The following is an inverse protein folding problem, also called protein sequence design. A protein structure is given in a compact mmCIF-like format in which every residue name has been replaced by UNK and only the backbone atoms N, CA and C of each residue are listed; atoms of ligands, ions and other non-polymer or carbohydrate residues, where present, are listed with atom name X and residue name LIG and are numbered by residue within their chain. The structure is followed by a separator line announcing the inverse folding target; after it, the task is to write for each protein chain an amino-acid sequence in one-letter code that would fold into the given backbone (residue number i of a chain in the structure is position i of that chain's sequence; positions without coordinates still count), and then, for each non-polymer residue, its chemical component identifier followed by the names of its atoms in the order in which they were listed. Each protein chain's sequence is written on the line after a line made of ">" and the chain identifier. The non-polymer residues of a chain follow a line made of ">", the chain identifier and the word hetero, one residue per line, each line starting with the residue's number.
data_IF_998845069257
#
_entry.id   IF_998845069257
#
_cell.length_a   1.000
_cell.length_b   1.000
_cell.length_c   1.000
_cell.angle_alpha   90.00
_cell.angle_beta   90.00
_cell.angle_gamma   90.00
#
_symmetry.space_group_name_H-M   'P 1'
#
loop_
_entity.id
_entity.type
_entity.pdbx_description
1 polymer ?
#
# COMPACT_ATOMS: atom_id res chain seq x y z
N UNK A 1 -27.43 -53.31 45.31
CA UNK A 1 -28.91 -53.43 44.62
C UNK A 1 -28.81 -52.39 42.88
N UNK A 2 -28.16 -52.96 42.00
CA UNK A 2 -28.89 -53.58 40.60
C UNK A 2 -29.95 -52.46 40.18
N UNK A 3 -29.71 -52.87 38.93
CA UNK A 3 -30.39 -52.10 38.06
C UNK A 3 -30.14 -50.82 37.19
N UNK A 4 -29.71 -50.97 36.12
CA UNK A 4 -29.28 -51.96 34.53
C UNK A 4 -30.14 -50.94 33.77
N UNK A 5 -30.09 -50.89 32.68
CA UNK A 5 -30.80 -50.42 30.94
C UNK A 5 -31.64 -49.29 31.00
N UNK A 6 -31.70 -48.37 30.28
CA UNK A 6 -31.52 -48.97 28.19
C UNK A 6 -30.79 -47.67 27.76
N UNK A 7 -30.40 -47.80 26.98
CA UNK A 7 -30.01 -46.84 25.59
C UNK A 7 -31.42 -46.45 24.78
N UNK A 8 -31.31 -44.93 23.80
CA UNK A 8 -30.96 -45.37 22.22
C UNK A 8 -31.15 -43.46 22.18
N UNK A 9 -29.56 -43.43 21.24
CA UNK A 9 -29.88 -43.01 19.66
C UNK A 9 -29.82 -41.63 19.12
N UNK A 10 -29.09 -40.55 18.79
CA UNK A 10 -29.04 -40.80 17.38
C UNK A 10 -29.78 -39.84 16.26
N UNK A 11 -28.92 -38.96 16.23
CA UNK A 11 -29.68 -37.71 15.23
C UNK A 11 -28.74 -36.86 14.16
N UNK A 12 -28.02 -37.66 13.76
CA UNK A 12 -27.02 -37.17 12.47
C UNK A 12 -27.67 -36.80 11.22
N UNK A 13 -27.45 -35.91 10.85
CA UNK A 13 -27.69 -35.16 9.15
C UNK A 13 -27.96 -33.96 9.01
N UNK A 14 -27.29 -32.85 8.32
CA UNK A 14 -26.71 -33.04 7.16
C UNK A 14 -25.28 -31.84 6.34
N UNK A 15 -24.28 -32.72 6.08
CA UNK A 15 -23.56 -31.95 5.54
C UNK A 15 -24.24 -31.31 3.90
N UNK A 16 -24.21 -29.96 3.66
CA UNK A 16 -24.63 -29.63 2.88
C UNK A 16 -22.97 -29.15 1.70
N UNK A 17 -22.76 -29.97 1.09
CA UNK A 17 -21.09 -29.77 0.25
C UNK A 17 -22.16 -29.00 -1.14
N UNK A 18 -21.84 -28.14 -1.42
CA UNK A 18 -21.64 -27.05 -2.55
C UNK A 18 -20.63 -27.27 -3.44
N UNK A 19 -20.66 -28.45 -4.21
CA UNK A 19 -19.86 -28.31 -5.82
C UNK A 19 -19.65 -27.22 -6.27
N UNK A 20 -18.87 -26.12 -6.29
CA UNK A 20 -19.45 -25.60 -7.40
C UNK A 20 -18.33 -25.44 -8.31
N UNK A 21 -18.78 -25.78 -9.92
CA UNK A 21 -18.54 -25.70 -10.82
C UNK A 21 -17.41 -24.78 -11.24
N UNK A 22 -16.23 -24.67 -11.47
CA UNK A 22 -15.26 -24.09 -11.75
C UNK A 22 -15.48 -23.59 -13.84
N UNK A 23 -16.42 -22.70 -13.51
CA UNK A 23 -16.25 -22.11 -15.10
C UNK A 23 -14.68 -21.36 -15.92
N UNK A 24 -14.44 -22.43 -16.66
CA UNK A 24 -13.10 -22.48 -17.02
C UNK A 24 -13.45 -21.05 -18.11
N UNK A 25 -12.35 -20.05 -17.69
CA UNK A 25 -12.40 -18.38 -18.43
C UNK A 25 -11.05 -18.64 -18.60
N UNK A 26 -11.36 -18.58 -20.32
CA UNK A 26 -10.34 -18.79 -21.45
C UNK A 26 -9.06 -17.83 -20.80
N UNK A 27 -8.22 -18.36 -20.36
CA UNK A 27 -6.83 -17.40 -20.00
C UNK A 27 -6.31 -17.38 -21.46
N UNK A 28 -6.21 -16.34 -22.18
CA UNK A 28 -5.23 -16.00 -23.53
C UNK A 28 -3.83 -16.46 -23.31
N UNK A 29 -3.62 -17.35 -24.25
CA UNK A 29 -1.79 -18.41 -24.20
C UNK A 29 -1.09 -17.59 -23.98
N UNK A 30 -0.58 -17.15 -22.80
CA UNK A 30 0.92 -16.58 -22.81
C UNK A 30 1.92 -17.84 -23.37
N UNK A 31 2.65 -17.18 -24.20
CA UNK A 31 3.73 -18.45 -24.43
C UNK A 31 4.99 -18.34 -23.65
N UNK A 32 4.47 -19.63 -22.77
CA UNK A 32 5.86 -19.33 -21.95
C UNK A 32 6.86 -19.55 -22.23
N UNK A 33 7.63 -18.22 -21.95
CA UNK A 33 8.43 -17.66 -22.43
C UNK A 33 9.60 -18.84 -21.37
N UNK A 34 11.34 -19.00 -22.29
CA UNK A 34 11.64 -19.92 -21.70
C UNK A 34 12.43 -20.39 -20.55
N UNK A 35 12.90 -20.97 -19.92
CA UNK A 35 13.70 -20.62 -18.32
C UNK A 35 14.48 -20.19 -18.11
N UNK A 36 14.28 -18.90 -18.16
CA UNK A 36 15.53 -17.67 -17.64
C UNK A 36 15.15 -16.27 -18.25
N UNK A 37 13.81 -16.62 -18.79
CA UNK A 37 13.13 -14.96 -19.81
C UNK A 37 12.71 -14.42 -18.55
N UNK A 38 12.88 -13.07 -17.96
CA UNK A 38 12.06 -12.07 -17.04
C UNK A 38 11.14 -11.33 -18.04
N UNK A 39 9.56 -12.19 -17.98
CA UNK A 39 8.51 -11.17 -18.61
C UNK A 39 8.19 -10.06 -17.66
N UNK A 40 7.49 -8.82 -17.89
CA UNK A 40 7.34 -7.88 -17.50
C UNK A 40 5.84 -8.19 -16.11
N UNK A 41 5.13 -8.99 -16.32
CA UNK A 41 4.17 -9.66 -15.78
C UNK A 41 4.68 -10.42 -14.54
N UNK A 42 5.64 -11.15 -14.69
CA UNK A 42 6.73 -11.78 -13.77
C UNK A 42 7.23 -10.84 -12.92
N UNK A 43 7.81 -9.88 -13.52
CA UNK A 43 8.24 -9.03 -12.99
C UNK A 43 7.27 -8.14 -11.69
N UNK A 44 6.55 -7.65 -12.37
CA UNK A 44 5.25 -6.99 -11.57
C UNK A 44 4.83 -8.12 -10.14
N UNK A 45 4.32 -9.61 -10.28
CA UNK A 45 4.37 -10.17 -9.82
C UNK A 45 5.36 -10.54 -8.29
N UNK A 46 6.84 -10.48 -8.92
CA UNK A 46 7.78 -10.94 -7.82
C UNK A 46 7.88 -9.67 -7.25
N UNK A 47 8.48 -8.20 -7.74
CA UNK A 47 8.10 -7.11 -7.25
C UNK A 47 6.99 -6.98 -6.07
N UNK A 48 5.92 -6.88 -6.29
CA UNK A 48 4.90 -6.46 -5.63
C UNK A 48 4.87 -7.04 -4.31
N UNK A 49 5.35 -8.57 -4.57
CA UNK A 49 5.34 -9.76 -3.64
C UNK A 49 5.86 -9.40 -2.82
N UNK A 50 7.24 -8.83 -3.34
CA UNK A 50 8.62 -8.79 -2.31
C UNK A 50 8.50 -7.30 -1.53
N UNK A 51 7.79 -6.35 -2.26
CA UNK A 51 7.65 -4.86 -1.87
C UNK A 51 7.34 -4.39 -0.33
N UNK A 52 8.50 -3.94 0.65
CA UNK A 52 8.29 -3.33 1.87
C UNK A 52 6.88 -2.09 2.05
N UNK A 53 6.95 -1.55 0.82
CA UNK A 53 5.79 -1.14 0.70
C UNK A 53 4.71 -1.24 1.04
N UNK A 54 4.55 -2.32 0.13
CA UNK A 54 2.92 -2.74 0.26
C UNK A 54 3.29 -3.78 1.69
N UNK A 55 4.26 -4.37 1.81
CA UNK A 55 3.91 -4.88 3.48
C UNK A 55 3.57 -3.52 4.92
N UNK A 56 4.38 -2.54 4.91
CA UNK A 56 3.81 -0.98 5.19
C UNK A 56 2.28 -1.00 5.18
N UNK A 57 1.68 -0.99 3.93
CA UNK A 57 0.54 -1.08 3.50
C UNK A 57 -0.55 -1.69 3.88
N UNK A 58 0.18 -3.12 3.76
CA UNK A 58 -0.87 -4.10 4.88
C UNK A 58 -0.61 -4.42 6.40
N UNK A 59 0.47 -3.62 6.73
CA UNK A 59 0.30 -3.67 8.21
C UNK A 59 -0.32 -1.99 8.87
N UNK A 60 -0.75 -1.17 7.94
CA UNK A 60 -1.50 -0.11 8.08
C UNK A 60 -2.74 -0.40 7.99
N UNK A 61 -3.25 -0.96 7.16
CA UNK A 61 -4.61 -1.90 6.50
C UNK A 61 -5.06 -2.73 8.04
N UNK A 62 -4.15 -3.68 8.40
CA UNK A 62 -4.37 -4.42 9.72
C UNK A 62 -4.58 -3.25 10.78
N UNK A 63 -4.09 -2.54 11.39
CA UNK A 63 -4.14 -1.71 12.28
C UNK A 63 -5.64 -0.85 12.09
N UNK A 64 -6.31 -0.59 10.43
CA UNK A 64 -6.90 -0.14 10.79
C UNK A 64 -8.44 -0.99 10.85
N UNK A 65 -8.06 -2.21 10.11
CA UNK A 65 -9.19 -3.31 10.06
C UNK A 65 -9.00 -3.48 12.21
N UNK A 66 -7.93 -3.53 12.90
CA UNK A 66 -8.16 -3.94 14.31
C UNK A 66 -9.12 -2.78 15.17
N UNK A 67 -9.06 -1.66 14.63
CA UNK A 67 -9.97 -0.45 14.61
C UNK A 67 -11.31 -1.35 14.73
N UNK A 68 -12.08 -1.71 13.62
CA UNK A 68 -12.99 -2.50 13.85
C UNK A 68 -13.41 -3.66 14.55
N UNK A 69 -13.00 -4.09 15.04
CA UNK A 69 -12.47 -5.36 16.08
C UNK A 69 -12.98 -4.48 17.54
N UNK A 70 -12.13 -3.69 17.42
CA UNK A 70 -11.99 -2.90 19.17
C UNK A 70 -13.44 -2.20 18.84
N UNK A 71 -14.04 -1.52 18.06
CA UNK A 71 -15.16 -1.39 17.78
C UNK A 71 -16.33 -2.40 18.66
N UNK A 72 -16.45 -3.56 18.04
CA UNK A 72 -17.19 -4.41 18.56
C UNK A 72 -17.14 -4.76 19.87
N UNK A 73 -15.91 -5.17 20.37
CA UNK A 73 -15.58 -5.25 21.50
C UNK A 73 -15.98 -4.35 22.68
N UNK A 74 -16.37 -3.13 22.21
CA UNK A 74 -17.25 -2.27 23.15
C UNK A 74 -18.24 -2.43 23.20
N UNK A 75 -19.35 -3.36 22.37
CA UNK A 75 -20.52 -3.27 22.50
C UNK A 75 -20.68 -4.66 23.72
N UNK A 76 -19.54 -5.32 24.05
CA UNK A 76 -19.53 -6.44 24.47
C UNK A 76 -19.36 -5.94 25.92
N UNK A 77 -19.74 -6.96 27.12
CA UNK A 77 -19.59 -6.93 28.60
C UNK A 77 -18.07 -7.08 28.74
N UNK A 78 -17.57 -6.32 29.77
CA UNK A 78 -16.71 -6.39 30.43
C UNK A 78 -16.47 -6.73 31.19
N UNK A 79 -15.23 -7.79 32.14
CA UNK A 79 -15.68 -8.27 33.61
C UNK A 79 -14.40 -8.33 34.20
N UNK A 80 -14.33 -7.63 35.22
CA UNK A 80 -13.22 -7.68 35.84
C UNK A 80 -13.10 -8.01 37.25
N UNK A 81 -12.12 -8.55 37.61
CA UNK A 81 -11.80 -9.27 38.80
C UNK A 81 -11.45 -8.35 39.96
N UNK A 82 -10.83 -7.96 40.81
CA UNK A 82 -10.16 -7.26 42.03
C UNK A 82 -10.54 -8.24 43.30
N UNK A 83 -8.94 -8.09 43.42
CA UNK A 83 -8.47 -9.29 44.67
C UNK A 83 -7.26 -8.58 45.83
N UNK A 84 -8.25 -7.79 46.76
CA UNK A 84 -7.21 -7.10 47.75
C UNK A 84 -6.86 -7.51 48.90
N UNK A 85 -5.83 -7.42 49.63
CA UNK A 85 -5.28 -7.47 51.21
C UNK A 85 -5.20 -6.21 51.23
N UNK A 86 -5.36 -6.16 52.40
CA UNK A 86 -5.66 -5.01 53.00
C UNK A 86 -5.45 -4.99 54.43
N UNK A 87 -4.56 -4.28 55.04
CA UNK A 87 -3.65 -3.55 56.60
C UNK A 87 -3.95 -2.39 57.13
N UNK A 88 -4.93 -2.67 57.65
CA UNK A 88 -4.88 -1.21 57.90
C UNK A 88 -5.12 -1.13 59.71
N UNK A 89 -3.98 -0.04 60.41
CA UNK A 89 -4.12 0.08 61.93
C UNK A 89 -4.94 1.26 61.90
N UNK A 90 -5.93 0.99 63.52
CA UNK A 90 -6.98 1.86 63.65
C UNK A 90 -6.92 2.18 65.15
N UNK A 91 -6.47 3.54 65.57
CA UNK A 91 -6.73 3.22 66.81
C UNK A 91 -8.07 3.26 67.47
N UNK A 92 -8.37 2.26 68.67
CA UNK A 92 -9.46 2.22 68.96
C UNK A 92 -9.25 3.04 70.35
N UNK A 93 -10.53 4.02 69.87
CA UNK A 93 -10.26 4.88 71.21
C UNK A 93 -11.67 4.93 71.75
N UNK A 94 -12.45 3.90 71.56
CA UNK A 94 -13.77 3.42 71.76
C UNK A 94 -13.56 2.49 72.35
N UNK A 95 -14.50 1.33 73.47
CA UNK A 95 -14.95 0.47 73.71
C UNK A 95 -16.19 0.14 74.26
N UNK A 96 -17.09 -0.68 74.01
CA UNK A 96 -18.42 -1.19 74.24
C UNK A 96 -18.18 -1.42 76.07
N UNK A 97 -19.13 -0.85 76.94
CA UNK A 97 -18.66 -1.78 78.26
C UNK A 97 -19.72 -2.68 78.55
N UNK A 98 -19.03 -3.61 78.63
CA UNK A 98 -19.83 -4.98 78.70
C UNK A 98 -20.97 -5.03 79.53
N UNK A 99 -20.80 -4.25 80.58
CA UNK A 99 -22.25 -4.42 81.88
C UNK A 99 -23.54 -2.82 81.34
N UNK A 100 -23.22 -1.98 80.45
CA UNK A 100 -24.31 -1.25 80.35
C UNK A 100 -24.39 -0.95 79.09
N UNK A 101 -23.58 -1.28 77.60
CA UNK A 101 -24.02 -1.95 77.14
C UNK A 101 -23.21 -0.37 75.88
N UNK A 102 -23.28 0.85 77.16
CA UNK A 102 -22.82 1.82 76.09
C UNK A 102 -21.09 1.58 75.33
N UNK A 103 -21.35 2.99 74.39
CA UNK A 103 -19.87 3.15 73.97
C UNK A 103 -19.22 4.15 75.22
N UNK A 104 -17.82 3.80 75.84
CA UNK A 104 -17.12 4.42 76.83
C UNK A 104 -15.57 4.89 75.79
N UNK A 105 -15.05 6.08 75.71
CA UNK A 105 -14.13 6.83 75.42
C UNK A 105 -13.11 6.09 76.36
N UNK A 106 -12.03 5.55 75.60
CA UNK A 106 -10.87 5.02 76.69
C UNK A 106 -9.68 6.42 76.45
N UNK A 107 -9.28 6.54 77.58
CA UNK A 107 -8.45 7.44 78.32
C UNK A 107 -6.99 7.55 77.18
N UNK A 108 -6.23 7.96 77.22
CA UNK A 108 -5.40 8.06 75.99
C UNK A 108 -4.04 6.99 76.21
N UNK A 109 -3.88 6.80 77.82
CA UNK A 109 -3.22 5.70 78.15
C UNK A 109 -3.66 4.05 77.39
N UNK A 110 -4.48 3.73 77.28
CA UNK A 110 -5.64 2.61 76.68
C UNK A 110 -5.91 2.78 75.38
N UNK A 111 -5.16 3.85 74.23
CA UNK A 111 -5.50 3.76 72.94
C UNK A 111 -4.89 2.90 72.46
N UNK A 112 -4.78 1.63 72.05
CA UNK A 112 -4.03 0.50 70.94
C UNK A 112 -4.41 0.63 70.08
N UNK A 113 -3.20 0.58 69.03
CA UNK A 113 -3.07 0.25 67.43
C UNK A 113 -3.30 -0.89 67.13
N UNK A 114 -4.79 -1.13 66.75
CA UNK A 114 -5.54 -2.24 66.27
C UNK A 114 -5.57 -2.02 65.20
N UNK A 115 -4.67 -3.44 64.55
CA UNK A 115 -4.24 -3.73 63.11
C UNK A 115 -5.40 -4.78 62.81
N UNK A 116 -6.23 -4.28 62.14
CA UNK A 116 -7.48 -4.87 60.99
C UNK A 116 -6.88 -4.83 59.67
N UNK A 117 -6.81 -6.87 59.76
CA UNK A 117 -6.41 -7.35 58.23
C UNK A 117 -8.07 -7.89 57.79
N UNK A 118 -7.63 -7.42 56.27
CA UNK A 118 -8.87 -7.52 55.67
C UNK A 118 -8.49 -8.14 54.23
N UNK A 119 -9.80 -8.84 53.60
CA UNK A 119 -9.54 -9.61 52.02
C UNK A 119 -10.72 -9.45 51.56
N UNK A 120 -10.81 -8.62 50.18
CA UNK A 120 -11.56 -8.49 49.35
C UNK A 120 -11.59 -8.94 47.91
N UNK A 121 -12.47 -9.45 47.31
CA UNK A 121 -12.82 -9.89 46.14
C UNK A 121 -13.64 -9.39 45.19
N UNK A 122 -13.93 -8.63 44.46
CA UNK A 122 -14.58 -8.23 43.66
C UNK A 122 -14.55 -8.50 41.91
N UNK A 123 -15.87 -9.72 41.78
CA UNK A 123 -16.22 -9.51 40.42
C UNK A 123 -17.51 -8.92 40.10
N UNK A 124 -16.66 -7.53 38.85
CA UNK A 124 -18.16 -6.49 38.50
C UNK A 124 -17.51 -7.14 36.71
N UNK A 125 -19.03 -6.97 36.30
CA UNK A 125 -19.42 -7.18 34.82
C UNK A 125 -20.34 -6.22 34.86
N UNK A 126 -19.73 -5.43 33.46
CA UNK A 126 -20.64 -4.35 32.99
C UNK A 126 -20.73 -4.04 31.51
N UNK A 127 -22.06 -3.77 30.91
CA UNK A 127 -22.34 -4.28 29.65
C UNK A 127 -23.26 -2.96 29.21
N UNK A 128 -22.62 -2.46 28.01
CA UNK A 128 -23.08 -1.08 27.42
C UNK A 128 -24.40 -1.55 26.44
N UNK A 129 -25.38 -1.36 26.82
CA UNK A 129 -26.58 -1.83 25.79
C UNK A 129 -26.68 -1.22 25.17
N UNK A 130 -26.91 0.58 24.91
CA UNK A 130 -27.73 1.38 24.10
C UNK A 130 -26.55 2.22 24.39
N UNK A 131 -26.15 2.83 23.68
CA UNK A 131 -25.53 3.75 23.03
C UNK A 131 -25.14 4.26 21.48
N UNK A 132 -25.63 5.16 21.53
CA UNK A 132 -25.96 5.43 19.83
C UNK A 132 -24.78 6.13 19.22
N UNK A 133 -24.16 6.94 20.44
CA UNK A 133 -22.51 7.68 19.86
C UNK A 133 -21.43 6.51 19.44
N UNK A 134 -21.54 5.49 20.48
CA UNK A 134 -20.57 4.63 19.96
C UNK A 134 -20.80 3.38 19.04
N UNK A 135 -22.89 3.68 18.60
CA UNK A 135 -23.18 3.13 17.81
C UNK A 135 -22.04 3.63 16.14
N UNK A 136 -22.33 4.82 15.74
CA UNK A 136 -21.78 5.93 14.98
C UNK A 136 -19.98 5.64 14.92
N UNK A 137 -19.24 5.27 15.88
CA UNK A 137 -17.97 5.17 16.32
C UNK A 137 -17.89 4.07 15.51
N UNK A 138 -18.16 3.21 15.61
CA UNK A 138 -18.35 2.03 15.21
C UNK A 138 -18.36 1.98 13.47
N UNK A 139 -19.21 2.62 13.15
CA UNK A 139 -19.75 2.64 11.83
C UNK A 139 -18.73 3.60 11.49
N UNK A 140 -18.14 4.89 11.82
CA UNK A 140 -16.96 5.67 11.23
C UNK A 140 -15.82 4.46 11.16
N UNK A 141 -15.22 3.93 12.59
CA UNK A 141 -14.30 3.03 12.04
C UNK A 141 -14.25 2.09 11.18
N UNK A 142 -15.80 1.47 10.35
CA UNK A 142 -15.98 0.59 9.06
C UNK A 142 -15.06 1.10 7.89
N UNK A 143 -15.66 2.43 8.21
CA UNK A 143 -15.43 3.19 6.51
C UNK A 143 -14.36 3.92 7.19
N UNK A 144 -13.27 3.71 8.11
CA UNK A 144 -12.03 4.06 7.75
C UNK A 144 -11.18 2.67 7.41
N UNK A 145 -11.72 1.32 7.91
CA UNK A 145 -11.18 0.30 7.35
C UNK A 145 -11.41 0.25 5.97
N UNK A 146 -12.73 0.60 5.48
CA UNK A 146 -12.68 0.42 4.44
C UNK A 146 -11.89 1.09 3.39
N UNK A 147 -11.44 2.85 4.12
CA UNK A 147 -10.37 3.67 3.35
C UNK A 147 -8.93 2.82 3.15
N UNK A 148 -8.59 2.09 4.31
CA UNK A 148 -7.14 1.49 4.35
C UNK A 148 -7.69 0.36 3.62
N UNK A 149 -8.43 -0.74 3.27
CA UNK A 149 -7.94 -1.39 1.74
C UNK A 149 -8.41 -0.78 0.83
N UNK A 150 -8.68 0.48 0.25
CA UNK A 150 -8.60 0.97 -0.97
C UNK A 150 -7.09 1.83 -0.84
N UNK A 151 -6.55 2.38 0.11
CA UNK A 151 -5.21 2.47 0.47
C UNK A 151 -4.48 1.64 -0.26
N UNK A 152 -4.53 0.22 0.59
CA UNK A 152 -3.53 -0.99 0.22
C UNK A 152 -3.74 -1.53 -1.30
N UNK A 153 -5.02 -1.28 -2.03
CA UNK A 153 -4.98 -1.49 -3.58
C UNK A 153 -4.52 -0.43 -4.00
N UNK A 154 -4.60 0.92 -4.02
CA UNK A 154 -3.97 1.83 -4.81
C UNK A 154 -2.62 2.22 -4.51
N UNK A 155 -1.96 1.27 -3.48
CA UNK A 155 -0.25 0.87 -2.97
C UNK A 155 0.26 -0.18 -4.05
N UNK A 156 -0.81 -1.22 -4.38
CA UNK A 156 0.02 -1.90 -5.80
C UNK A 156 0.06 -1.70 -6.88
N UNK A 157 -0.98 -0.94 -6.80
CA UNK A 157 -1.59 -0.38 -8.57
C UNK A 157 -0.27 0.99 -8.64
N UNK A 158 0.39 1.52 -7.76
CA UNK A 158 1.52 2.41 -7.54
C UNK A 158 2.99 1.69 -8.06
N UNK A 159 3.34 0.72 -6.77
CA UNK A 159 4.41 -0.23 -6.88
C UNK A 159 4.44 -0.92 -8.66
N UNK A 160 3.32 -1.73 -8.61
CA UNK A 160 3.02 -2.24 -9.72
C UNK A 160 3.34 -0.90 -11.39
N UNK A 161 3.14 0.16 -10.92
CA UNK A 161 3.42 1.18 -12.28
C UNK A 161 4.87 1.54 -12.56
N UNK A 162 5.58 1.63 -11.05
CA UNK A 162 7.13 1.71 -10.57
C UNK A 162 7.96 1.06 -10.98
N UNK A 163 7.46 -0.46 -11.17
CA UNK A 163 8.46 -1.96 -11.45
C UNK A 163 7.82 -1.71 -12.94
N UNK A 164 6.80 -1.31 -13.73
CA UNK A 164 6.84 -1.24 -15.33
C UNK A 164 7.69 -0.33 -15.43
N UNK A 165 8.03 0.81 -14.88
CA UNK A 165 8.79 1.53 -15.40
C UNK A 165 10.42 1.73 -15.33
N UNK A 166 10.78 0.83 -14.44
CA UNK A 166 12.10 0.46 -13.79
C UNK A 166 12.27 -0.93 -14.71
N UNK A 167 11.56 -1.75 -15.77
CA UNK A 167 11.67 -2.52 -16.48
C UNK A 167 11.86 -2.29 -18.06
N UNK A 168 10.84 -1.14 -18.55
CA UNK A 168 11.23 -0.35 -19.48
C UNK A 168 12.00 0.38 -19.34
N UNK A 169 12.89 0.68 -18.53
CA UNK A 169 13.84 1.74 -18.68
C UNK A 169 15.14 0.69 -18.94
N UNK A 170 15.03 -0.89 -18.39
CA UNK A 170 16.35 -1.65 -18.35
C UNK A 170 16.30 -2.30 -19.75
N UNK A 171 15.09 -2.15 -20.56
CA UNK A 171 14.97 -2.99 -21.88
C UNK A 171 15.05 -1.40 -22.84
N UNK A 172 15.36 -0.15 -22.73
CA UNK A 172 15.82 0.56 -23.01
C UNK A 172 17.38 0.97 -23.20
N UNK A 173 17.91 0.86 -21.54
CA UNK A 173 18.96 0.81 -21.49
C UNK A 173 19.77 -0.31 -21.92
N UNK A 174 19.21 -1.92 -22.08
CA UNK A 174 19.92 -2.94 -23.56
C UNK A 174 19.72 -2.34 -24.67
N UNK A 175 18.66 -1.91 -25.26
CA UNK A 175 18.24 -1.93 -26.63
C UNK A 175 19.84 -0.34 -27.02
N UNK A 176 19.76 0.26 -26.46
CA UNK A 176 20.90 1.45 -26.66
C UNK A 176 22.26 0.65 -26.42
N UNK A 177 22.95 0.29 -25.43
CA UNK A 177 23.72 -0.63 -25.52
C UNK A 177 23.82 -1.35 -26.65
N UNK A 178 23.00 -2.49 -27.23
CA UNK A 178 23.11 -3.09 -28.53
C UNK A 178 23.06 -2.21 -29.67
N UNK A 179 22.47 -0.98 -29.44
CA UNK A 179 22.59 0.18 -30.65
C UNK A 179 24.46 0.51 -30.48
N UNK A 180 24.72 0.91 -29.65
CA UNK A 180 26.25 1.66 -29.28
C UNK A 180 27.28 0.40 -30.13
N UNK A 181 27.16 -0.84 -29.70
CA UNK A 181 27.82 -2.22 -29.96
C UNK A 181 28.49 -1.90 -31.21
N UNK A 182 26.98 -1.85 -32.29
CA UNK A 182 27.14 -1.92 -33.57
C UNK A 182 27.49 -0.50 -34.13
N UNK A 183 27.37 0.39 -33.33
CA UNK A 183 28.04 1.62 -33.66
C UNK A 183 29.75 1.48 -33.47
N UNK A 184 30.54 1.14 -32.76
CA UNK A 184 31.46 0.65 -32.76
C UNK A 184 32.11 -0.12 -33.96
N UNK A 185 31.83 -1.66 -33.68
CA UNK A 185 31.83 -2.31 -35.24
C UNK A 185 32.10 -1.23 -36.43
N UNK A 186 30.72 -0.29 -36.13
CA UNK A 186 30.69 0.43 -37.84
C UNK A 186 32.10 1.14 -37.97
N UNK A 187 32.25 1.87 -36.77
CA UNK A 187 33.82 3.13 -36.53
C UNK A 187 34.78 2.38 -36.81
N UNK A 188 34.92 1.17 -36.23
CA UNK A 188 36.20 0.61 -36.67
C UNK A 188 36.44 0.18 -37.63
N UNK A 189 35.27 -0.76 -38.88
CA UNK A 189 35.37 -0.80 -40.04
C UNK A 189 35.26 0.44 -40.57
N UNK A 190 35.44 1.66 -40.38
CA UNK A 190 35.49 2.94 -41.56
C UNK A 190 36.80 3.48 -40.87
N UNK A 191 37.35 3.24 -39.79
CA UNK A 191 38.53 3.12 -39.90
C UNK A 191 40.07 2.41 -40.83
N UNK A 192 39.44 0.88 -40.59
CA UNK A 192 40.31 0.08 -41.60
C UNK A 192 39.90 0.26 -43.07
N UNK A 193 38.63 1.40 -43.14
CA UNK A 193 39.11 1.55 -44.89
C UNK A 193 39.80 2.41 -45.10
N UNK A 194 39.42 3.82 -44.22
CA UNK A 194 40.07 4.83 -44.78
C UNK A 194 42.00 4.45 -44.56
N UNK A 195 42.61 3.68 -43.05
CA UNK A 195 43.58 3.60 -43.73
C UNK A 195 44.38 2.85 -44.55
N UNK A 196 43.27 1.68 -44.48
CA UNK A 196 43.68 1.27 -46.31
C UNK A 196 43.83 1.54 -47.82
N UNK A 197 42.93 2.73 -47.67
CA UNK A 197 43.26 3.92 -48.77
C UNK A 197 44.26 4.72 -48.96
N UNK A 198 44.71 5.30 -47.44
CA UNK A 198 46.36 5.97 -47.34
C UNK A 198 46.98 5.33 -47.56
N UNK A 199 47.05 4.31 -47.66
CA UNK A 199 48.37 3.25 -48.08
C UNK A 199 47.96 3.31 -49.19
N UNK A 200 47.11 3.49 -49.90
CA UNK A 200 47.44 3.71 -51.50
C UNK A 200 47.23 4.74 -52.26
N UNK A 201 47.27 5.60 -51.28
CA UNK A 201 47.15 7.72 -51.39
C UNK A 201 46.09 7.91 -52.16
N UNK A 202 44.96 7.33 -51.96
CA UNK A 202 43.76 7.49 -52.08
C UNK A 202 42.77 8.49 -51.37
N UNK A 203 43.37 8.81 -50.37
CA UNK A 203 42.79 9.56 -49.29
C UNK A 203 44.13 10.36 -48.36
N UNK A 204 43.57 11.75 -48.23
CA UNK A 204 44.29 12.60 -47.18
C UNK A 204 44.80 11.47 -45.90
N UNK A 205 45.71 11.91 -45.31
CA UNK A 205 46.03 11.37 -43.62
C UNK A 205 44.72 11.83 -42.55
N UNK A 206 44.27 13.25 -42.81
CA UNK A 206 42.99 13.94 -42.59
C UNK A 206 41.75 12.61 -42.17
N UNK A 207 41.31 11.94 -42.99
CA UNK A 207 40.56 11.03 -43.47
C UNK A 207 40.95 9.83 -42.45
N UNK A 208 41.99 9.53 -41.84
CA UNK A 208 42.27 8.48 -40.92
C UNK A 208 41.75 9.39 -39.28
N UNK A 209 42.35 10.23 -39.32
CA UNK A 209 42.59 10.95 -38.11
C UNK A 209 41.25 11.20 -37.65
N UNK A 210 40.35 11.32 -38.81
CA UNK A 210 38.71 11.78 -38.47
C UNK A 210 38.21 10.52 -37.70
N UNK A 211 38.50 9.10 -38.53
CA UNK A 211 38.05 7.85 -38.58
C UNK A 211 38.76 7.11 -37.14
N UNK A 212 39.82 7.77 -36.57
CA UNK A 212 40.26 7.42 -35.49
C UNK A 212 39.57 8.36 -34.60
N UNK A 213 39.15 9.23 -34.28
CA UNK A 213 38.62 10.33 -33.46
C UNK A 213 37.09 9.61 -33.35
N UNK A 214 36.28 9.00 -34.25
CA UNK A 214 35.21 8.50 -34.61
C UNK A 214 35.73 6.86 -33.72
N UNK A 215 36.34 6.58 -33.97
CA UNK A 215 36.64 5.13 -33.16
C UNK A 215 36.66 5.40 -31.69
N UNK A 216 37.17 6.29 -31.11
CA UNK A 216 37.62 7.05 -29.96
C UNK A 216 36.16 7.10 -29.37
N UNK A 217 35.35 8.41 -29.62
CA UNK A 217 34.01 8.38 -29.66
C UNK A 217 33.16 7.56 -29.39
N UNK A 218 33.13 6.85 -30.43
CA UNK A 218 32.40 5.46 -29.95
C UNK A 218 32.44 4.36 -28.88
N UNK A 219 34.26 4.52 -28.54
CA UNK A 219 34.52 3.10 -27.37
C UNK A 219 34.10 4.14 -25.87
N UNK A 220 34.06 5.22 -25.50
CA UNK A 220 32.98 6.16 -24.75
C UNK A 220 31.76 5.89 -24.49
N UNK A 221 31.08 6.03 -25.89
CA UNK A 221 29.73 5.78 -25.76
C UNK A 221 29.44 4.31 -25.04
N UNK A 222 30.03 3.22 -25.91
CA UNK A 222 29.73 2.06 -25.54
C UNK A 222 30.05 1.29 -24.18
N UNK A 223 31.00 2.39 -23.50
CA UNK A 223 31.45 2.39 -21.92
C UNK A 223 29.98 2.86 -21.24
N UNK A 224 29.51 4.21 -21.50
CA UNK A 224 28.78 4.59 -21.28
C UNK A 224 27.44 3.81 -21.30
N UNK A 225 27.31 3.49 -22.19
CA UNK A 225 26.10 2.51 -22.54
C UNK A 225 26.37 1.16 -21.29
N UNK A 226 27.21 0.58 -21.80
CA UNK A 226 27.42 -0.72 -20.64
C UNK A 226 26.83 -0.38 -18.99
N UNK A 227 27.70 0.57 -18.51
CA UNK A 227 27.73 1.28 -17.50
C UNK A 227 26.05 1.67 -17.47
N UNK A 228 24.92 2.24 -17.80
CA UNK A 228 23.77 2.81 -18.03
C UNK A 228 22.67 1.29 -18.15
N UNK A 229 23.24 0.59 -18.94
CA UNK A 229 22.30 -0.71 -19.18
C UNK A 229 22.65 -1.54 -17.46
N UNK A 230 23.76 -1.76 -16.99
CA UNK A 230 24.10 -2.63 -15.23
C UNK A 230 23.40 -1.48 -14.60
N UNK A 231 23.24 -0.08 -14.58
CA UNK A 231 22.47 0.61 -13.48
C UNK A 231 21.44 0.61 -13.78
N UNK A 232 20.18 0.69 -14.97
CA UNK A 232 18.58 0.22 -14.70
C UNK A 232 18.28 -1.32 -14.69
N UNK A 233 19.49 -2.16 -14.67
CA UNK A 233 19.13 -3.49 -14.43
C UNK A 233 18.83 -3.27 -12.57
N UNK A 234 20.25 -3.30 -12.26
CA UNK A 234 20.38 -3.29 -10.92
C UNK A 234 19.39 -2.39 -10.02
N UNK A 235 18.59 -1.23 -10.78
CA UNK A 235 17.40 -0.21 -10.45
C UNK A 235 16.11 -1.45 -10.15
N UNK A 236 16.03 -2.02 -11.20
CA UNK A 236 14.96 -3.00 -10.98
C UNK A 236 15.27 -4.15 -10.62
N UNK A 237 16.02 -4.35 -10.32
CA UNK A 237 16.61 -5.87 -9.54
C UNK A 237 16.40 -4.91 -7.58
N UNK A 238 16.54 -4.13 -7.02
CA UNK A 238 16.19 -3.39 -6.34
C UNK A 238 14.50 -3.60 -5.80
N UNK A 239 13.36 -3.78 -7.07
CA UNK A 239 11.91 -3.25 -6.79
C UNK A 239 11.99 -4.80 -6.56
N UNK A 240 12.61 -6.35 -7.15
CA UNK A 240 12.36 -7.37 -7.44
C UNK A 240 13.18 -8.55 -5.43
N UNK A 241 13.92 -7.57 -5.22
CA UNK A 241 14.52 -8.02 -3.63
C UNK A 241 15.39 -8.60 -3.94
N UNK A 242 16.84 -8.18 -3.02
CA UNK A 242 18.03 -8.61 -3.03
C UNK A 242 18.65 -10.23 -3.47
N UNK A 243 17.25 -11.07 -3.18
CA UNK A 243 17.78 -12.55 -3.77
C UNK A 243 17.44 -12.51 -5.42
N UNK A 244 16.73 -11.88 -5.68
CA UNK A 244 16.45 -12.22 -7.27
C UNK A 244 17.55 -11.63 -8.47
N UNK A 245 18.40 -12.68 -8.41
CA UNK A 245 19.36 -11.88 -9.66
C UNK A 245 18.98 -11.80 -10.90
N UNK A 246 19.04 -10.70 -11.36
CA UNK A 246 18.93 -10.29 -13.08
C UNK A 246 19.90 -10.98 -13.57
N UNK A 247 20.14 -12.22 -13.84
CA UNK A 247 21.04 -12.89 -14.75
C UNK A 247 20.39 -12.95 -16.21
N UNK A 248 19.54 -13.09 -16.60
CA UNK A 248 19.08 -13.51 -17.89
C UNK A 248 18.14 -12.31 -18.42
N UNK A 249 17.99 -12.42 -20.05
CA UNK A 249 17.41 -11.71 -20.80
C UNK A 249 15.60 -11.08 -19.72
N UNK A 250 15.54 -9.66 -20.60
CA UNK A 250 14.50 -9.58 -20.54
C UNK A 250 13.30 -9.48 -21.65
N UNK A 251 11.82 -10.18 -21.38
CA UNK A 251 10.96 -10.38 -22.66
C UNK A 251 10.54 -8.69 -23.20
N UNK A 252 11.03 -8.05 -24.11
CA UNK A 252 9.95 -7.19 -24.74
C UNK A 252 8.11 -7.42 -24.95
N UNK A 253 7.46 -6.45 -23.86
CA UNK A 253 6.21 -6.85 -23.41
C UNK A 253 5.49 -6.01 -24.46
N UNK A 254 4.08 -6.70 -24.76
CA UNK A 254 3.35 -6.67 -26.08
C UNK A 254 2.86 -5.02 -26.05
N UNK A 255 3.59 -4.01 -27.28
CA UNK A 255 2.81 -2.63 -27.00
C UNK A 255 1.32 -2.86 -28.14
N UNK A 256 0.88 -2.15 -27.09
CA UNK A 256 -0.47 -1.75 -27.52
C UNK A 256 -0.73 -0.59 -28.68
N UNK A 257 -1.56 -1.74 -29.65
CA UNK A 257 -1.85 -0.64 -30.91
C UNK A 257 -2.31 0.89 -30.63
N UNK A 258 -1.68 1.71 -31.61
CA UNK A 258 -2.66 3.02 -31.40
C UNK A 258 -4.07 2.93 -31.25
N UNK A 259 -3.94 2.23 -32.13
CA UNK A 259 -5.81 2.40 -32.35
C UNK A 259 -6.65 1.45 -31.63
N UNK A 260 -6.08 0.81 -30.25
CA UNK A 260 -6.39 -0.01 -29.60
C UNK A 260 -6.96 0.71 -28.12
N UNK A 261 -5.87 1.82 -28.25
CA UNK A 261 -6.11 2.91 -26.90
C UNK A 261 -7.54 3.39 -26.75
N UNK A 262 -8.09 3.02 -25.39
CA UNK A 262 -9.73 4.06 -25.60
C UNK A 262 -9.65 5.26 -25.94
N UNK A 263 -10.91 5.64 -26.09
CA UNK A 263 -11.07 7.51 -26.12
C UNK A 263 -10.51 8.00 -24.58
N UNK A 264 -10.29 9.62 -24.89
CA UNK A 264 -9.77 10.09 -23.92
C UNK A 264 -11.20 10.20 -22.60
N UNK A 265 -12.06 10.28 -23.54
CA UNK A 265 -13.51 10.43 -22.27
C UNK A 265 -13.47 9.22 -21.50
N UNK A 266 -13.30 8.23 -22.21
CA UNK A 266 -13.67 6.71 -21.74
C UNK A 266 -12.79 6.35 -20.42
N UNK A 267 -11.35 6.68 -20.94
CA UNK A 267 -9.98 6.83 -20.04
C UNK A 267 -10.61 7.31 -18.90
N UNK A 268 -10.93 8.20 -19.35
CA UNK A 268 -11.10 9.55 -18.15
C UNK A 268 -12.22 9.04 -16.82
N UNK A 269 -13.39 8.29 -17.73
CA UNK A 269 -14.46 8.03 -16.73
C UNK A 269 -13.80 6.41 -15.85
N UNK A 270 -13.18 6.00 -16.69
CA UNK A 270 -12.54 4.57 -15.80
C UNK A 270 -11.58 5.48 -14.53
N UNK A 271 -10.73 6.17 -15.17
CA UNK A 271 -9.77 6.31 -14.15
C UNK A 271 -10.68 6.96 -12.86
N UNK A 272 -11.59 7.79 -12.95
CA UNK A 272 -12.33 8.55 -11.99
C UNK A 272 -13.19 7.20 -11.18
N UNK A 273 -13.65 6.43 -11.93
CA UNK A 273 -14.20 5.55 -11.25
C UNK A 273 -13.68 4.41 -10.52
N UNK A 274 -12.68 4.02 -11.19
CA UNK A 274 -12.07 2.61 -10.70
C UNK A 274 -11.03 3.24 -9.38
N UNK A 275 -10.79 4.94 -9.36
CA UNK A 275 -9.60 5.04 -8.74
C UNK A 275 -9.67 4.40 -6.65
N UNK A 276 -8.86 3.95 -6.61
CA UNK A 276 -8.80 3.38 -5.02
C UNK A 276 -8.49 4.01 -4.39
N UNK A 277 -7.64 5.61 -4.76
CA UNK A 277 -7.36 6.70 -3.78
C UNK A 277 -8.43 7.65 -3.46
N UNK A 278 -9.43 7.96 -4.85
CA UNK A 278 -11.01 8.41 -4.33
C UNK A 278 -11.65 7.62 -3.99
N UNK A 279 -11.50 6.42 -3.78
CA UNK A 279 -12.30 5.90 -2.63
C UNK A 279 -12.13 5.86 -1.65
N UNK A 280 -10.81 6.06 -1.57
CA UNK A 280 -10.00 5.87 -0.06
C UNK A 280 -10.58 7.10 1.25
N UNK A 281 -10.50 8.15 -0.22
CA UNK A 281 -10.83 9.43 0.36
C UNK A 281 -12.28 9.87 0.49
N UNK A 282 -13.84 9.23 0.00
CA UNK A 282 -14.45 9.07 -0.08
C UNK A 282 -15.08 8.32 0.91
N UNK A 283 -14.17 7.08 1.39
CA UNK A 283 -14.51 6.59 2.58
C UNK A 283 -13.70 7.35 3.96
N UNK A 284 -13.04 7.46 4.02
CA UNK A 284 -12.53 8.58 5.02
C UNK A 284 -13.17 10.06 5.42
N UNK A 285 -13.96 10.95 4.33
CA UNK A 285 -15.01 11.75 4.46
C UNK A 285 -16.36 10.88 4.72
N UNK A 286 -16.60 9.76 5.01
CA UNK A 286 -17.83 8.76 5.33
C UNK A 286 -17.47 9.12 6.81
N UNK A 287 -16.17 8.41 7.18
CA UNK A 287 -15.91 8.36 8.27
C UNK A 287 -15.92 9.74 9.17
N UNK A 288 -14.93 10.79 8.62
CA UNK A 288 -15.28 11.83 9.64
C UNK A 288 -17.30 12.47 9.80
N UNK A 289 -18.05 11.94 8.91
CA UNK A 289 -19.23 12.22 8.63
C UNK A 289 -19.74 11.24 9.92
N UNK A 290 -19.61 10.11 10.56
CA UNK A 290 -19.89 9.78 11.15
C UNK A 290 -19.38 9.61 12.40
N UNK A 291 -18.29 10.17 12.50
CA UNK A 291 -17.55 10.34 14.04
C UNK A 291 -18.30 11.99 14.16
N UNK A 292 -18.51 12.39 13.72
CA UNK A 292 -19.41 13.72 13.56
C UNK A 292 -21.01 13.56 13.79
N UNK A 293 -21.62 12.37 13.72
CA UNK A 293 -22.83 12.05 13.88
C UNK A 293 -22.48 11.49 15.59
N UNK A 294 -21.41 10.60 15.41
CA UNK A 294 -21.43 10.11 17.00
C UNK A 294 -21.30 11.21 18.24
N UNK A 295 -20.30 12.13 17.84
CA UNK A 295 -20.37 13.46 18.76
C UNK A 295 -22.17 14.42 18.90
N UNK A 296 -22.67 14.12 18.16
CA UNK A 296 -24.42 14.74 18.07
C UNK A 296 -24.99 13.65 19.11
N UNK A 297 -24.68 12.73 18.71
CA UNK A 297 -25.99 11.72 19.70
C UNK A 297 -25.09 11.43 20.86
N UNK A 298 -24.08 11.85 21.46
CA UNK A 298 -23.17 11.63 22.42
C UNK A 298 -24.21 11.94 23.81
N UNK A 299 -25.26 13.11 23.37
CA UNK A 299 -26.65 13.42 24.63
C UNK A 299 -27.58 13.08 24.21
N UNK A 300 -27.47 11.75 23.92
CA UNK A 300 -28.90 10.72 23.87
C UNK A 300 -28.40 9.85 24.94
N UNK A 301 -29.58 9.89 25.58
CA UNK A 301 -29.08 8.64 27.16
C UNK A 301 -28.96 7.24 26.46
N UNK A 302 -28.36 6.79 27.50
CA UNK A 302 -27.32 5.66 27.23
C UNK A 302 -27.80 4.68 28.52
N UNK A 303 -28.02 3.36 28.38
CA UNK A 303 -28.09 2.17 29.14
C UNK A 303 -27.56 0.92 29.27
N UNK A 304 -27.22 0.71 30.06
CA UNK A 304 -26.05 -0.27 30.89
C UNK A 304 -26.23 -1.17 32.01
N UNK A 305 -26.39 -2.32 31.97
CA UNK A 305 -26.46 -3.49 32.78
C UNK A 305 -25.08 -3.58 33.57
N UNK A 306 -25.10 -3.80 34.56
CA UNK A 306 -23.79 -4.29 35.71
C UNK A 306 -24.36 -5.28 36.75
N UNK A 307 -23.32 -6.19 37.26
CA UNK A 307 -23.74 -7.16 37.94
C UNK A 307 -22.35 -7.08 38.94
N UNK A 308 -22.36 -7.07 40.25
CA UNK A 308 -21.17 -7.13 41.07
C UNK A 308 -21.43 -8.38 42.24
N UNK A 309 -20.77 -9.15 42.12
CA UNK A 309 -20.12 -10.11 43.04
C UNK A 309 -19.02 -9.56 44.09
N UNK A 310 -19.24 -9.39 45.44
CA UNK A 310 -18.70 -8.79 46.37
C UNK A 310 -18.54 -9.73 47.34
N UNK A 311 -16.85 -10.21 48.24
CA UNK A 311 -16.58 -10.70 48.98
C UNK A 311 -15.98 -9.89 49.63
N UNK A 312 -16.06 -9.32 51.23
CA UNK A 312 -15.05 -8.74 51.91
C UNK A 312 -15.11 -9.02 53.40
N UNK A 313 -13.97 -9.81 54.04
CA UNK A 313 -13.53 -9.91 54.94
C UNK A 313 -12.93 -9.28 55.98
N UNK A 314 -13.09 -8.71 56.89
CA UNK A 314 -12.34 -7.98 57.98
C UNK A 314 -12.12 -8.66 58.98
N UNK A 315 -10.92 -9.03 59.77
CA UNK A 315 -11.03 -9.08 61.64
C UNK A 315 -9.48 -8.84 62.09
N UNK A 316 -9.47 -8.46 63.42
CA UNK A 316 -8.59 -8.29 64.32
C UNK A 316 -6.84 -9.36 64.13
N UNK A 317 -7.44 -10.63 63.61
CA UNK A 317 -6.59 -11.78 63.17
C UNK A 317 -6.51 -11.70 62.08
N UNK A 318 -5.61 -12.61 61.55
CA UNK A 318 -4.72 -12.69 60.01
C UNK A 318 -5.71 -13.52 59.85
N UNK A 319 -6.87 -14.45 60.55
CA UNK A 319 -7.21 -15.46 60.40
C UNK A 319 -8.60 -15.06 59.57
N UNK A 320 -8.75 -13.99 59.15
CA UNK A 320 -9.57 -13.02 57.87
C UNK A 320 -8.92 -13.47 56.57
N UNK A 321 -8.03 -14.50 56.17
CA UNK A 321 -7.66 -14.51 55.12
C UNK A 321 -8.16 -16.59 54.69
N UNK A 322 -9.13 -16.65 55.41
CA UNK A 322 -9.92 -17.97 55.32
C UNK A 322 -11.37 -17.74 54.77
N UNK A 323 -11.77 -19.18 53.92
CA UNK A 323 -12.93 -18.44 53.05
C UNK A 323 -13.61 -19.08 54.23
N UNK A 324 -15.09 -17.83 54.35
CA UNK A 324 -16.26 -17.82 54.90
C UNK A 324 -17.24 -17.27 53.81
N UNK A 325 -18.29 -18.47 54.06
CA UNK A 325 -19.03 -18.07 52.71
C UNK A 325 -20.27 -17.41 53.29
N UNK A 326 -20.10 -16.73 54.45
CA UNK A 326 -20.90 -15.54 55.16
C UNK A 326 -21.12 -14.04 54.50
N UNK A 327 -19.90 -14.03 53.79
CA UNK A 327 -19.08 -12.46 53.57
C UNK A 327 -19.20 -12.21 51.86
N UNK A 328 -20.48 -12.20 51.47
CA UNK A 328 -20.24 -12.47 49.69
C UNK A 328 -21.78 -11.64 50.01
N UNK A 329 -21.44 -10.84 48.58
CA UNK A 329 -22.87 -9.96 48.29
C UNK A 329 -22.67 -9.76 46.88
N UNK A 330 -23.86 -10.45 46.06
CA UNK A 330 -24.13 -10.26 44.67
C UNK A 330 -25.38 -9.23 44.55
N UNK A 331 -24.91 -8.18 43.61
CA UNK A 331 -26.00 -7.36 43.25
C UNK A 331 -25.91 -6.66 42.05
N UNK A 332 -27.25 -6.75 41.23
CA UNK A 332 -27.04 -6.31 39.72
C UNK A 332 -28.38 -5.30 39.72
N UNK A 333 -27.79 -4.24 38.17
CA UNK A 333 -29.09 -3.26 38.32
C UNK A 333 -28.57 -2.94 36.70
N UNK A 334 -29.46 -1.77 36.17
CA UNK A 334 -29.70 -1.20 35.08
C UNK A 334 -29.37 0.52 35.61
N UNK A 335 -28.24 0.83 35.01
CA UNK A 335 -28.34 2.18 34.70
C UNK A 335 -28.57 2.69 33.62
N UNK A 336 -29.69 3.34 33.67
CA UNK A 336 -30.42 4.79 32.57
C UNK A 336 -29.49 6.28 33.15
N UNK A 337 -28.46 6.39 32.29
CA UNK A 337 -27.73 7.79 32.48
C UNK A 337 -27.68 9.10 30.91
N UNK A 338 -28.46 10.25 31.41
CA UNK A 338 -29.05 11.36 30.50
C UNK A 338 -27.97 12.68 30.86
N UNK A 339 -26.61 12.69 29.86
CA UNK A 339 -26.35 14.06 30.02
C UNK A 339 -27.24 15.01 29.73
N UNK A 340 -27.71 16.11 30.91
CA UNK A 340 -28.81 16.87 30.36
C UNK A 340 -27.73 18.36 30.03
N UNK A 341 -26.99 18.31 30.64
CA UNK A 341 -26.24 19.71 30.12
C UNK A 341 -24.95 19.20 30.10
N UNK A 342 -24.05 19.93 29.35
CA UNK A 342 -22.42 19.57 29.34
C UNK A 342 -22.05 21.05 28.93
N UNK A 343 -20.52 21.19 29.94
CA UNK A 343 -19.68 22.49 29.60
C UNK A 343 -20.18 23.28 28.50
N UNK A 344 -20.57 24.32 28.12
CA UNK A 344 -20.80 25.42 26.82
C UNK A 344 -19.63 24.86 25.99
N UNK A 345 -18.13 24.59 26.29
CA UNK A 345 -17.35 25.41 25.92
C UNK A 345 -16.55 23.74 25.27
N UNK A 346 -16.44 22.46 26.34
CA UNK A 346 -16.51 21.87 25.67
C UNK A 346 -17.06 21.19 24.00
N UNK A 347 -18.34 21.54 24.83
CA UNK A 347 -19.42 21.09 22.96
C UNK A 347 -19.28 22.10 22.33
N UNK A 348 -18.87 23.26 22.62
CA UNK A 348 -18.61 24.29 21.30
C UNK A 348 -17.28 23.70 20.46
N UNK A 349 -16.30 23.29 21.08
CA UNK A 349 -15.04 22.92 20.82
C UNK A 349 -15.39 21.27 19.77
N UNK A 350 -15.66 20.58 20.52
CA UNK A 350 -15.79 18.85 19.88
C UNK A 350 -16.72 19.20 18.35
N UNK A 351 -17.68 20.15 18.70
CA UNK A 351 -18.78 20.33 17.37
C UNK A 351 -17.94 21.19 16.47
N UNK A 352 -17.26 22.13 16.18
CA UNK A 352 -16.17 22.66 15.85
C UNK A 352 -14.93 21.75 15.26
N UNK A 353 -14.38 20.87 16.15
CA UNK A 353 -13.52 19.87 15.84
C UNK A 353 -13.95 18.95 14.69
N UNK A 354 -14.97 18.44 15.21
CA UNK A 354 -15.64 17.14 14.33
C UNK A 354 -16.01 18.36 12.54
N UNK A 355 -16.85 18.89 12.92
CA UNK A 355 -17.18 20.07 11.79
C UNK A 355 -16.02 20.66 10.68
N UNK A 356 -14.92 20.81 11.26
CA UNK A 356 -13.46 20.66 10.52
C UNK A 356 -13.27 19.27 10.18
N UNK A 357 -13.02 18.52 10.86
CA UNK A 357 -12.36 17.38 10.35
C UNK A 357 -13.47 17.05 9.19
N UNK A 358 -14.59 16.90 8.75
CA UNK A 358 -15.34 16.91 7.46
C UNK A 358 -15.24 17.70 6.46
N UNK A 359 -14.63 18.77 6.80
CA UNK A 359 -14.47 19.97 5.45
C UNK A 359 -13.18 19.69 5.50
N UNK A 360 -12.50 19.32 6.07
CA UNK A 360 -10.91 18.45 5.96
C UNK A 360 -11.20 17.79 4.57
N UNK A 361 -11.47 16.70 5.40
CA UNK A 361 -12.10 15.47 4.11
C UNK A 361 -12.66 15.55 3.33
N UNK A 362 -13.42 16.29 3.02
CA UNK A 362 -14.07 17.26 1.66
C UNK A 362 -13.51 17.55 0.92
N UNK A 363 -12.46 18.80 1.65
CA UNK A 363 -10.90 19.51 0.58
C UNK A 363 -10.26 18.62 -0.03
N UNK A 364 -9.53 17.64 0.93
CA UNK A 364 -9.01 16.36 0.46
C UNK A 364 -9.55 15.70 -0.98
N UNK A 365 -10.41 15.34 -1.03
CA UNK A 365 -11.34 14.49 -1.85
C UNK A 365 -11.61 15.88 -3.58
N UNK A 366 -11.82 16.82 -2.70
CA UNK A 366 -11.86 18.32 -3.83
C UNK A 366 -10.60 18.30 -4.80
N UNK A 367 -9.71 18.11 -4.21
CA UNK A 367 -8.29 18.17 -4.70
C UNK A 367 -7.70 17.54 -5.08
N UNK A 368 -7.45 16.20 -4.54
CA UNK A 368 -7.43 15.18 -4.97
C UNK A 368 -8.25 14.60 -6.44
N UNK A 369 -9.57 14.72 -6.51
CA UNK A 369 -10.49 14.59 -7.52
C UNK A 369 -9.73 15.81 -8.73
N UNK A 370 -9.33 16.97 -8.50
CA UNK A 370 -9.23 18.23 -9.67
C UNK A 370 -7.42 17.81 -9.68
N UNK A 371 -6.59 17.30 -8.95
CA UNK A 371 -5.50 16.62 -9.63
C UNK A 371 -5.30 15.26 -10.63
N UNK A 372 -6.62 14.51 -9.81
CA UNK A 372 -6.66 13.58 -11.03
C UNK A 372 -6.88 13.61 -11.88
N UNK A 373 -7.75 14.62 -12.56
CA UNK A 373 -8.52 15.00 -13.46
C UNK A 373 -7.55 15.53 -14.72
N UNK A 374 -6.55 16.55 -13.83
CA UNK A 374 -5.38 16.72 -14.98
C UNK A 374 -4.50 15.73 -15.28
N UNK A 375 -3.98 15.20 -13.89
CA UNK A 375 -3.12 13.74 -14.61
C UNK A 375 -3.89 13.26 -15.51
N UNK A 376 -4.39 12.58 -15.85
CA UNK A 376 -5.69 11.88 -16.98
C UNK A 376 -5.18 12.75 -17.86
N UNK A 377 -5.83 13.94 -18.02
CA UNK A 377 -5.61 14.98 -19.50
C UNK A 377 -4.29 14.80 -20.05
N UNK A 378 -3.22 15.04 -18.87
CA UNK A 378 -1.98 15.05 -19.27
C UNK A 378 -1.48 13.22 -19.77
N UNK A 379 -1.82 12.46 -19.40
CA UNK A 379 -1.45 11.49 -19.52
C UNK A 379 -2.16 10.72 -20.66
N UNK A 380 -3.01 11.38 -21.30
CA UNK A 380 -4.27 11.30 -22.36
C UNK A 380 -3.32 12.26 -24.07
N UNK A 381 -2.80 13.43 -23.42
CA UNK A 381 -2.21 14.08 -24.29
C UNK A 381 -0.86 13.60 -24.73
N UNK A 382 -0.17 12.30 -23.44
CA UNK A 382 1.05 11.92 -23.27
C UNK A 382 1.01 10.99 -24.27
N UNK A 383 0.32 10.02 -24.17
CA UNK A 383 -0.07 8.94 -24.88
C UNK A 383 -0.41 9.04 -26.52
N UNK A 384 -1.41 9.82 -26.69
CA UNK A 384 -1.52 10.66 -27.96
C UNK A 384 -0.04 11.32 -29.26
N UNK A 385 0.75 11.77 -28.37
CA UNK A 385 2.28 12.21 -28.58
C UNK A 385 3.38 11.21 -28.67
N UNK A 386 2.90 10.00 -27.95
CA UNK A 386 4.07 8.77 -28.04
C UNK A 386 3.85 8.19 -29.44
N UNK A 387 2.20 7.81 -29.67
CA UNK A 387 1.95 6.81 -30.65
C UNK A 387 2.57 7.55 -31.52
N UNK A 388 2.28 8.93 -31.64
CA UNK A 388 2.64 9.54 -33.45
C UNK A 388 4.51 9.50 -33.41
N UNK A 389 4.91 9.89 -32.16
CA UNK A 389 6.63 10.20 -31.90
C UNK A 389 6.68 8.11 -32.56
N UNK A 390 6.41 7.14 -31.89
CA UNK A 390 6.94 6.09 -32.29
C UNK A 390 6.63 5.46 -33.76
N UNK A 391 5.68 6.68 -34.92
CA UNK A 391 5.79 6.16 -35.94
C UNK A 391 6.49 7.07 -36.90
N UNK A 392 6.53 8.02 -36.49
CA UNK A 392 7.66 9.15 -37.23
C UNK A 392 8.74 8.68 -36.91
N UNK A 393 9.57 8.19 -35.99
CA UNK A 393 10.40 7.86 -35.57
C UNK A 393 11.15 6.77 -36.16
N UNK A 394 10.01 5.54 -36.39
CA UNK A 394 10.26 4.37 -37.12
C UNK A 394 10.30 4.86 -38.77
N UNK A 395 9.39 5.69 -39.29
CA UNK A 395 9.99 6.07 -40.58
C UNK A 395 11.28 6.92 -40.83
N UNK A 396 11.66 8.02 -39.92
CA UNK A 396 12.72 8.07 -40.20
C UNK A 396 14.26 7.32 -39.79
N UNK A 397 13.93 6.13 -39.05
CA UNK A 397 15.32 5.29 -39.06
C UNK A 397 15.81 4.74 -40.58
N UNK A 398 13.96 4.29 -41.48
CA UNK A 398 14.04 3.81 -42.62
C UNK A 398 14.55 5.08 -43.74
N UNK A 399 14.54 6.10 -43.41
CA UNK A 399 15.22 6.95 -44.04
C UNK A 399 16.76 7.49 -43.99
N UNK A 400 16.98 7.44 -42.75
CA UNK A 400 18.31 7.96 -42.45
C UNK A 400 19.43 6.73 -43.05
N UNK A 401 18.56 5.08 -42.54
CA UNK A 401 19.05 3.96 -43.00
C UNK A 401 19.63 4.36 -44.49
N UNK A 402 18.75 4.62 -45.56
CA UNK A 402 18.99 5.33 -46.82
C UNK A 402 19.64 5.83 -47.09
N UNK A 403 19.87 6.86 -46.42
CA UNK A 403 20.73 7.99 -46.97
C UNK A 403 22.22 7.41 -46.14
N UNK A 404 22.74 6.60 -45.34
CA UNK A 404 23.27 6.14 -44.46
C UNK A 404 24.33 5.17 -45.40
N UNK A 405 23.82 4.33 -46.37
CA UNK A 405 23.73 3.69 -47.09
C UNK A 405 24.19 4.12 -48.56
N UNK A 406 23.58 4.92 -49.14
CA UNK A 406 24.14 5.72 -50.10
C UNK A 406 25.43 6.36 -49.92
N UNK A 407 25.39 6.91 -48.79
CA UNK A 407 26.76 8.00 -48.59
C UNK A 407 27.97 6.64 -48.22
N UNK A 408 27.64 5.69 -47.87
CA UNK A 408 28.87 4.58 -47.82
C UNK A 408 29.21 4.19 -49.02
N UNK A 409 28.04 4.21 -50.02
CA UNK A 409 28.48 3.92 -51.09
C UNK A 409 29.30 4.64 -51.90
N UNK A 410 28.90 5.84 -52.20
CA UNK A 410 29.44 6.97 -52.48
C UNK A 410 30.98 7.83 -51.92
N UNK A 411 31.28 6.85 -50.62
CA UNK A 411 32.51 7.26 -49.99
C UNK A 411 33.38 5.87 -50.44
N UNK A 412 32.95 4.98 -50.47
CA UNK A 412 33.93 3.36 -51.04
C UNK A 412 34.48 3.66 -52.38
N UNK A 413 32.97 4.73 -53.09
CA UNK A 413 33.94 5.00 -55.07
C UNK A 413 34.61 6.22 -54.96
N UNK A 414 34.61 6.65 -54.03
CA UNK A 414 35.26 7.96 -54.41
C UNK A 414 35.20 9.30 -54.54
N UNK A 415 32.98 9.00 -54.45
CA UNK A 415 32.57 10.02 -55.16
C UNK A 415 32.00 11.30 -54.17
N UNK A 416 32.44 11.04 -53.08
CA UNK A 416 32.01 11.99 -51.40
C UNK A 416 33.45 11.53 -50.47
N UNK A 417 33.63 12.98 -49.93
CA UNK A 417 34.47 12.84 -48.65
C UNK A 417 33.70 11.86 -47.55
N UNK A 418 35.00 12.05 -46.46
CA UNK A 418 34.45 11.10 -45.63
C UNK A 418 33.59 11.78 -44.57
N UNK A 419 33.53 13.14 -44.74
CA UNK A 419 32.34 14.35 -43.92
C UNK A 419 31.44 13.66 -44.08
N UNK A 420 31.07 13.47 -45.28
CA UNK A 420 29.62 13.40 -45.67
C UNK A 420 29.11 11.94 -45.17
N UNK A 421 30.04 10.70 -45.16
CA UNK A 421 29.43 9.41 -44.59
C UNK A 421 29.46 9.82 -43.26
N UNK A 422 30.45 10.56 -42.22
CA UNK A 422 29.86 10.64 -41.07
C UNK A 422 29.15 11.46 -40.81
N UNK A 423 28.44 12.36 -41.63
CA UNK A 423 27.40 13.67 -41.35
C UNK A 423 26.49 12.52 -41.64
N UNK A 424 26.04 11.40 -42.44
CA UNK A 424 24.89 10.34 -42.59
C UNK A 424 25.01 9.57 -41.46
N UNK A 425 26.05 8.99 -40.92
CA UNK A 425 26.02 7.87 -39.87
C UNK A 425 25.81 8.95 -38.86
N UNK A 426 25.90 9.82 -38.33
CA UNK A 426 25.24 10.75 -37.08
C UNK A 426 23.63 11.06 -37.35
N UNK A 427 23.51 11.29 -38.64
CA UNK A 427 21.86 11.21 -38.66
C UNK A 427 20.98 10.05 -38.68
N UNK A 428 21.86 8.70 -38.46
CA UNK A 428 21.05 7.29 -38.79
C UNK A 428 21.55 6.72 -36.99
N UNK A 429 22.46 7.58 -36.45
CA UNK A 429 22.53 7.08 -34.96
C UNK A 429 21.68 8.12 -34.19
N UNK A 430 21.42 9.22 -34.50
CA UNK A 430 20.33 10.04 -33.92
C UNK A 430 18.98 9.46 -34.05
N UNK A 431 18.25 8.83 -35.25
CA UNK A 431 17.27 8.02 -35.42
C UNK A 431 17.01 7.12 -34.81
N UNK A 432 17.91 6.29 -34.53
CA UNK A 432 18.39 4.92 -34.41
C UNK A 432 17.73 5.01 -32.70
N UNK A 433 18.32 5.95 -31.85
CA UNK A 433 18.29 6.32 -30.88
C UNK A 433 17.08 7.20 -30.29
N UNK A 434 16.16 7.50 -31.25
CA UNK A 434 15.43 8.47 -31.21
C UNK A 434 13.62 7.16 -31.26
N UNK A 435 14.36 6.30 -32.18
CA UNK A 435 13.69 4.94 -32.23
C UNK A 435 13.35 4.23 -30.96
N UNK A 436 14.53 3.86 -30.37
CA UNK A 436 14.58 3.32 -29.12
C UNK A 436 13.56 3.89 -28.24
N UNK A 437 14.05 5.09 -27.90
CA UNK A 437 13.09 5.84 -27.07
C UNK A 437 11.74 5.35 -27.26
N UNK A 438 11.55 6.27 -28.18
CA UNK A 438 9.26 6.12 -28.86
C UNK A 438 8.69 4.74 -29.02
N UNK A 439 9.75 3.68 -28.67
CA UNK A 439 9.56 2.24 -28.66
C UNK A 439 8.85 2.34 -27.55
N UNK A 440 9.06 2.07 -26.53
CA UNK A 440 8.46 2.20 -25.29
C UNK A 440 7.78 3.54 -24.63
N UNK A 441 7.94 4.84 -25.30
CA UNK A 441 6.77 5.72 -24.94
C UNK A 441 5.16 5.49 -23.94
N UNK A 442 4.54 4.72 -25.46
CA UNK A 442 3.04 4.44 -25.15
C UNK A 442 2.86 4.02 -23.99
N UNK A 443 3.94 2.51 -23.24
CA UNK A 443 3.56 1.53 -22.12
C UNK A 443 3.82 2.58 -21.33
N UNK A 444 5.18 3.35 -21.17
CA UNK A 444 5.66 3.98 -19.89
C UNK A 444 4.65 5.46 -19.96
N UNK A 445 3.58 6.11 -20.98
CA UNK A 445 2.73 7.04 -20.66
C UNK A 445 1.90 6.04 -19.53
N UNK A 446 1.40 5.01 -20.42
CA UNK A 446 0.42 4.19 -19.27
C UNK A 446 0.45 3.69 -17.87
N UNK A 447 1.92 3.54 -17.60
CA UNK A 447 2.22 3.22 -16.54
C UNK A 447 2.24 4.58 -15.57
N UNK A 448 2.76 5.38 -16.28
CA UNK A 448 2.48 6.75 -15.57
C UNK A 448 1.43 7.37 -14.92
N UNK A 449 0.26 7.24 -15.67
CA UNK A 449 -1.17 7.17 -15.35
C UNK A 449 -1.50 6.49 -14.53
N UNK A 450 -1.34 5.03 -14.66
CA UNK A 450 -1.33 4.16 -13.09
C UNK A 450 -0.90 4.45 -12.12
N UNK A 451 0.74 5.42 -11.96
CA UNK A 451 1.39 5.45 -11.18
C UNK A 451 0.69 6.83 -10.42
N UNK A 452 0.08 7.41 -10.72
CA UNK A 452 -0.46 8.73 -10.62
C UNK A 452 -1.76 8.75 -9.95
N UNK A 453 -3.16 7.95 -10.81
CA UNK A 453 -3.98 7.23 -10.32
C UNK A 453 -4.33 6.43 -9.48
N UNK A 454 -3.59 5.66 -9.14
CA UNK A 454 -3.30 4.59 -8.13
C UNK A 454 -4.58 3.35 -8.62
N UNK A 455 -4.94 3.05 -9.99
CA UNK A 455 -5.98 2.58 -10.54
C UNK A 455 -5.31 1.67 -11.50
N UNK A 456 -5.75 0.46 -11.96
CA UNK A 456 -5.19 -0.37 -12.54
C UNK A 456 -5.18 -0.14 -13.81
N UNK A 457 -4.40 0.39 -15.09
CA UNK A 457 -4.73 1.08 -16.27
C UNK A 457 -4.39 0.13 -17.32
N UNK A 458 -2.86 -0.64 -16.77
CA UNK A 458 -2.44 -1.77 -17.59
C UNK A 458 -2.82 -3.05 -17.74
N UNK A 459 -3.14 -3.94 -18.77
CA UNK A 459 -3.92 -5.38 -18.68
C UNK A 459 -3.59 -6.34 -17.77
N UNK A 460 -2.47 -5.88 -17.49
CA UNK A 460 -2.13 -7.00 -16.50
C UNK A 460 -2.22 -7.09 -15.04
N UNK A 461 -2.87 -8.01 -14.67
CA UNK A 461 -3.54 -8.25 -13.34
C UNK A 461 -2.28 -8.52 -12.15
N UNK A 462 -2.72 -7.69 -10.99
CA UNK A 462 -1.73 -8.07 -9.57
C UNK A 462 -2.11 -9.12 -8.58
#
# INVERSE_FOLDING_TARGET
>A
MTHVRRTRRIGAAALFLFLAIPAARARAQETPAGPGVLTLEQAVRRGVAASPAIQEAQAQQRTTQAGRWEGWGRLLPTVQMQVGLVQTGVLQRTVSDPITGGIVNLPDSLIDLRNSYGTDAALTARWQIIDPSAMMQIRAANAEAAAGDRTLDGARARIAAEITLAYLDALEAQALLDLRTAEKERADELLRIAEGRLSVGSVPELDVLQARLGVGDAELALMEAQTTSQTRRLALQQYLGPDAPLSGPLAEPAIPDAASLPDADALRRRVVDESGELAALRASRSAAGLARSAERLRLIPTVSVWAQWVRSEYGATRDALTYQPRNELGVYGVNFTWDLLEQPGVRLGARRRTGAAVQAAEARLAVRRAGLARDVEIAVGTLGRAALLRERSAANVVLAARQREAAVERYRLGLAPIVERLQAEGLAREAERQAVAARFAPLRALAELQRASGAPVLPYGY
#
